data_IF_304468421690
#
_entry.id   IF_304468421690
#
_cell.length_a   1.000
_cell.length_b   1.000
_cell.length_c   1.000
_cell.angle_alpha   90.00
_cell.angle_beta   90.00
_cell.angle_gamma   90.00
#
_symmetry.space_group_name_H-M   'P 1'
#
loop_
_entity.id
_entity.type
_entity.pdbx_description
1 polymer ?
#
# COMPACT_ATOMS: atom_id res chain seq x y z
N UNK A 1 3.38 13.36 10.91
CA UNK A 1 3.41 12.37 11.95
C UNK A 1 3.52 11.87 13.44
N UNK A 2 3.55 13.64 13.76
CA UNK A 2 3.89 13.62 15.19
C UNK A 2 1.91 13.43 15.82
N UNK A 3 1.36 14.14 14.77
CA UNK A 3 -0.49 14.21 15.39
C UNK A 3 -0.88 12.70 15.53
N UNK A 4 -0.68 11.75 14.75
CA UNK A 4 -0.79 10.87 14.76
C UNK A 4 -1.34 9.23 15.49
N UNK A 5 0.45 9.96 16.14
CA UNK A 5 0.30 8.99 17.38
C UNK A 5 -0.73 9.42 18.66
N UNK A 6 -0.57 10.58 18.87
CA UNK A 6 -2.44 11.14 19.71
C UNK A 6 -3.76 10.39 19.26
N UNK A 7 -3.78 10.29 18.09
CA UNK A 7 -4.63 9.47 17.73
C UNK A 7 -5.02 8.23 17.95
N UNK A 8 -3.67 6.99 17.50
CA UNK A 8 -3.41 5.92 18.68
C UNK A 8 -4.81 4.99 19.41
N UNK A 9 -5.13 5.79 19.89
CA UNK A 9 -6.23 5.47 20.98
C UNK A 9 -7.80 5.50 20.68
N UNK A 10 -7.58 6.62 19.76
CA UNK A 10 -8.84 7.31 19.19
C UNK A 10 -9.38 5.66 17.77
N UNK A 11 -8.53 5.10 17.20
CA UNK A 11 -8.25 4.57 15.51
C UNK A 11 -9.29 2.99 16.65
N UNK A 12 -10.05 3.16 15.27
CA UNK A 12 -10.64 1.34 16.12
C UNK A 12 -9.62 0.25 15.50
N UNK A 13 -9.21 -0.32 16.32
CA UNK A 13 -8.11 -1.60 16.10
C UNK A 13 -8.46 -2.28 14.81
N UNK A 14 -9.82 -2.34 13.87
CA UNK A 14 -9.58 -2.77 12.55
C UNK A 14 -8.87 -1.79 11.81
N UNK A 15 -8.30 -0.67 12.18
CA UNK A 15 -7.83 0.54 10.91
C UNK A 15 -5.87 0.02 11.34
N UNK A 16 -5.38 -1.03 12.51
CA UNK A 16 -4.08 -0.79 12.84
C UNK A 16 -3.14 -1.37 11.56
N UNK A 17 -4.04 -2.37 10.83
CA UNK A 17 -3.04 -2.89 9.45
C UNK A 17 -2.95 -1.77 8.63
N UNK A 18 -3.94 -0.36 8.49
CA UNK A 18 -3.11 0.67 8.13
C UNK A 18 -2.12 1.23 8.03
N UNK A 19 -1.82 1.39 9.45
CA UNK A 19 -0.37 1.59 10.34
C UNK A 19 1.13 0.44 10.29
N UNK A 20 0.68 -1.00 9.50
CA UNK A 20 1.64 -1.65 9.03
C UNK A 20 1.59 -1.71 7.77
N UNK A 21 1.29 -0.72 7.00
CA UNK A 21 1.71 -0.51 5.51
C UNK A 21 2.80 0.30 5.08
N UNK A 22 3.65 -0.28 4.15
CA UNK A 22 4.71 0.43 4.24
C UNK A 22 4.25 1.99 3.59
N UNK A 23 5.25 2.91 4.38
CA UNK A 23 4.49 3.87 4.35
C UNK A 23 5.79 5.12 3.38
N UNK A 24 6.64 3.80 2.87
CA UNK A 24 7.55 4.75 1.55
C UNK A 24 8.38 3.74 0.88
N UNK A 25 8.15 3.95 -0.34
CA UNK A 25 8.76 3.04 -1.17
C UNK A 25 10.38 2.77 -1.29
N UNK A 26 11.26 1.89 -2.21
CA UNK A 26 12.64 1.07 -1.91
C UNK A 26 13.14 2.09 -2.51
N UNK A 27 12.53 3.20 -2.99
CA UNK A 27 12.95 4.40 -3.71
C UNK A 27 12.84 5.42 -2.44
N UNK A 28 12.28 5.88 -1.60
CA UNK A 28 12.30 6.84 -0.67
C UNK A 28 10.82 7.67 -0.78
N UNK A 29 10.44 7.11 -1.74
CA UNK A 29 8.97 7.90 -1.95
C UNK A 29 7.93 8.04 -1.04
N UNK A 30 6.94 8.87 -0.68
CA UNK A 30 5.89 8.95 0.42
C UNK A 30 4.83 7.99 -0.67
N UNK A 31 4.39 6.45 0.26
CA UNK A 31 3.23 6.07 0.34
C UNK A 31 1.87 6.67 0.47
N UNK A 32 0.75 6.60 0.27
CA UNK A 32 -0.16 7.10 0.13
C UNK A 32 -1.62 5.85 0.08
N UNK A 33 -2.25 5.98 0.91
CA UNK A 33 -3.50 4.90 1.34
C UNK A 33 -4.58 5.86 0.19
N UNK A 34 -4.99 4.30 -0.67
CA UNK A 34 -6.18 4.41 -1.71
C UNK A 34 -6.97 3.51 -1.24
N UNK A 35 -8.01 3.20 -1.89
CA UNK A 35 -9.08 2.26 -1.65
C UNK A 35 -9.74 2.24 -3.39
N UNK A 36 -9.64 0.76 -3.50
CA UNK A 36 -9.76 0.59 -4.59
C UNK A 36 -11.55 -0.04 -4.79
N UNK A 37 -12.44 1.00 -5.50
CA UNK A 37 -13.95 0.67 -5.36
C UNK A 37 -13.99 -0.71 -6.44
N UNK A 38 -12.93 -1.11 -7.10
CA UNK A 38 -13.64 -2.57 -7.85
C UNK A 38 -13.29 -3.66 -7.50
N UNK A 39 -12.06 -3.50 -6.11
CA UNK A 39 -11.85 -4.82 -5.60
C UNK A 39 -12.16 -4.46 -3.94
N UNK A 40 -13.19 -3.38 -4.23
CA UNK A 40 -13.60 -3.19 -2.69
C UNK A 40 -12.02 -3.57 -1.49
N UNK A 41 -11.05 -3.17 -2.06
CA UNK A 41 -9.58 -3.28 -0.86
C UNK A 41 -9.12 -2.55 -0.73
N UNK A 42 -8.37 -1.75 0.14
CA UNK A 42 -7.22 -0.91 0.39
C UNK A 42 -5.79 -1.37 -0.33
N UNK A 43 -5.44 -0.31 -0.80
CA UNK A 43 -3.75 -0.33 -1.63
C UNK A 43 -3.12 0.80 -1.20
N UNK A 44 -1.77 1.02 -1.08
CA UNK A 44 -0.97 1.96 -0.73
C UNK A 44 -0.04 2.57 -2.14
N UNK A 45 0.12 3.40 -2.27
CA UNK A 45 0.64 3.65 -4.14
C UNK A 45 1.88 4.93 -3.67
N UNK A 46 2.70 4.92 -3.97
CA UNK A 46 3.57 5.82 -4.01
C UNK A 46 3.64 6.84 -4.96
N UNK A 47 3.79 8.17 -4.87
CA UNK A 47 3.79 9.23 -5.24
C UNK A 47 5.00 9.97 -5.18
N UNK A 48 5.57 10.64 -5.90
CA UNK A 48 7.18 11.08 -6.29
C UNK A 48 6.81 12.68 -5.99
N UNK A 49 8.03 13.43 -5.45
CA UNK A 49 7.30 14.66 -4.79
C UNK A 49 6.80 15.42 -5.96
N UNK A 50 6.68 15.46 -7.04
CA UNK A 50 6.13 16.43 -8.24
C UNK A 50 4.59 16.02 -8.55
N UNK A 51 4.18 15.04 -7.48
CA UNK A 51 2.85 14.28 -7.25
C UNK A 51 2.41 13.44 -8.45
N UNK A 52 3.32 12.43 -9.12
CA UNK A 52 2.90 11.66 -9.98
C UNK A 52 3.03 9.99 -9.32
N UNK A 53 2.67 9.64 -9.54
CA UNK A 53 2.67 7.97 -9.27
C UNK A 53 3.79 7.24 -9.78
N UNK A 54 4.59 6.81 -9.05
CA UNK A 54 5.94 6.26 -9.30
C UNK A 54 6.01 4.91 -9.87
N UNK A 55 4.32 4.07 -10.08
CA UNK A 55 4.78 2.92 -10.43
C UNK A 55 4.40 1.49 -9.27
N UNK A 56 4.90 2.04 -8.20
CA UNK A 56 4.99 0.94 -6.72
C UNK A 56 3.47 1.00 -6.26
N UNK A 57 3.10 -0.03 -6.09
CA UNK A 57 2.14 -0.08 -5.07
C UNK A 57 2.11 -1.48 -3.87
N UNK A 58 1.17 -0.78 -2.82
CA UNK A 58 0.95 -2.48 -2.19
C UNK A 58 -0.05 -2.56 -2.07
N UNK A 59 -0.92 -4.28 -2.10
CA UNK A 59 -2.01 -4.12 -1.62
C UNK A 59 -2.02 -4.81 -0.48
N UNK A 60 -3.09 -4.90 0.45
CA UNK A 60 -3.16 -5.68 1.76
C UNK A 60 -3.88 -6.68 1.20
N UNK A 61 -3.83 -8.31 1.45
CA UNK A 61 -4.13 -9.26 0.94
C UNK A 61 -4.18 -10.37 2.45
N UNK A 62 -4.99 -10.63 2.51
CA UNK A 62 -4.88 -12.07 4.10
C UNK A 62 -4.21 -11.42 4.96
N UNK A 63 -4.36 -10.85 5.81
CA UNK A 63 -3.88 -10.30 6.92
C UNK A 63 -1.99 -9.29 6.47
N UNK A 64 -1.25 -9.54 4.80
CA UNK A 64 -0.34 -8.95 4.64
C UNK A 64 -0.48 -8.02 3.52
N UNK A 65 0.43 -6.85 3.97
CA UNK A 65 0.95 -6.36 1.93
C UNK A 65 2.06 -7.14 1.73
N UNK A 66 0.95 -6.79 0.58
CA UNK A 66 1.47 -7.66 -0.97
C UNK A 66 2.12 -6.20 -1.85
N UNK A 67 3.62 -6.14 -1.61
CA UNK A 67 4.17 -4.90 -2.62
C UNK A 67 4.48 -5.53 -3.96
N UNK A 68 3.97 -4.74 -5.10
CA UNK A 68 3.98 -4.62 -6.66
C UNK A 68 4.61 -3.41 -6.82
N UNK A 69 5.96 -3.76 -6.69
CA UNK A 69 6.95 -2.57 -7.56
C UNK A 69 6.55 -2.04 -8.89
N UNK A 70 6.87 -1.03 -9.34
CA UNK A 70 7.02 -0.44 -10.96
C UNK A 70 7.98 -1.36 -12.00
N UNK A 71 7.29 -2.92 -12.24
CA UNK A 71 8.20 -3.93 -12.82
C UNK A 71 7.72 -3.36 -14.20
N UNK A 72 8.45 -2.71 -14.68
CA UNK A 72 8.89 -2.53 -16.35
C UNK A 72 7.93 -3.83 -17.03
N UNK A 73 7.12 -4.06 -17.50
CA UNK A 73 6.13 -5.28 -18.25
C UNK A 73 6.92 -6.36 -18.23
N UNK A 74 7.48 -7.14 -16.73
CA UNK A 74 8.04 -8.55 -16.94
C UNK A 74 7.13 -9.61 -17.09
N UNK A 75 7.05 -10.20 -18.15
CA UNK A 75 6.27 -11.46 -18.64
C UNK A 75 5.89 -12.44 -17.86
N UNK A 76 4.69 -12.87 -16.88
CA UNK A 76 4.19 -14.02 -16.99
C UNK A 76 5.08 -14.75 -15.40
N UNK A 77 3.76 -15.05 -14.78
CA UNK A 77 4.14 -16.60 -13.96
C UNK A 77 2.43 -17.23 -13.23
N UNK A 78 2.03 -18.45 -13.90
CA UNK A 78 1.11 -18.50 -13.32
C UNK A 78 1.10 -19.38 -12.39
N UNK A 79 0.30 -19.16 -11.12
CA UNK A 79 0.32 -20.29 -9.87
C UNK A 79 -1.42 -20.41 -9.86
N UNK A 80 -1.67 -21.58 -10.03
CA UNK A 80 -2.03 -22.99 -9.63
C UNK A 80 -3.45 -23.00 -8.98
N UNK A 81 -4.69 -23.32 -9.41
CA UNK A 81 -5.78 -23.86 -8.85
C UNK A 81 -5.81 -25.66 -9.21
N UNK A 82 -5.67 -26.36 -8.04
CA UNK A 82 -5.41 -27.91 -8.28
C UNK A 82 -7.08 -28.27 -8.71
#
# INVERSE_FOLDING_TARGET
MEELARFRDRISPKFYYLADAPKTDPDGNPAIVRYSRKTKQQYVMSENENGKATGWSAWYDNGKWQEQAAKKPAAKSKAKKK
#
